data_IF_547196397518
#
_entry.id   IF_547196397518
#
_cell.length_a   1.000
_cell.length_b   1.000
_cell.length_c   1.000
_cell.angle_alpha   90.00
_cell.angle_beta   90.00
_cell.angle_gamma   90.00
#
_symmetry.space_group_name_H-M   'P 1'
#
loop_
_entity.id
_entity.type
_entity.pdbx_description
1 polymer ?
#
# COMPACT_ATOMS: atom_id res chain seq x y z
N UNK A 1 26.42 -8.99 13.05
CA UNK A 1 26.36 -8.01 12.64
C UNK A 1 24.93 -7.40 11.11
N UNK A 2 23.83 -7.25 11.74
CA UNK A 2 22.64 -7.48 11.12
C UNK A 2 22.61 -6.29 9.95
N UNK A 3 22.86 -6.28 8.91
CA UNK A 3 22.89 -5.06 7.56
C UNK A 3 21.21 -4.76 7.83
N UNK A 4 20.98 -3.62 8.73
CA UNK A 4 19.47 -3.24 8.69
C UNK A 4 19.42 -2.34 7.21
N UNK A 5 18.49 -3.15 6.44
CA UNK A 5 18.24 -2.45 5.12
C UNK A 5 17.80 -1.48 5.19
N UNK A 6 18.15 -0.26 4.39
CA UNK A 6 17.33 1.13 4.31
C UNK A 6 15.99 1.62 4.67
N UNK A 7 15.92 2.18 5.52
CA UNK A 7 14.53 2.39 6.16
C UNK A 7 13.63 2.74 4.90
N UNK A 8 12.41 1.95 4.84
CA UNK A 8 11.43 1.98 3.91
C UNK A 8 10.64 3.56 4.23
N UNK A 9 10.66 4.86 2.81
CA UNK A 9 10.00 5.69 3.37
C UNK A 9 9.08 5.91 2.21
N UNK A 10 8.00 6.84 2.55
CA UNK A 10 7.25 6.87 1.61
C UNK A 10 6.85 7.27 0.44
N UNK A 11 8.12 8.33 0.21
CA UNK A 11 8.34 8.53 -1.38
C UNK A 11 8.86 7.38 -1.96
N UNK A 12 9.20 6.45 -1.59
CA UNK A 12 9.90 5.05 -2.54
C UNK A 12 8.55 4.13 -2.60
N UNK A 13 7.88 4.32 -1.51
CA UNK A 13 6.76 3.70 -2.09
C UNK A 13 5.50 4.50 -3.45
N UNK A 14 5.51 5.41 -3.32
CA UNK A 14 4.90 6.57 -4.29
C UNK A 14 6.03 6.33 -5.32
N UNK A 15 6.79 6.41 -5.51
CA UNK A 15 7.56 6.33 -6.71
C UNK A 15 7.36 4.75 -7.68
N UNK A 16 7.14 4.25 -6.83
CA UNK A 16 7.15 2.78 -7.23
C UNK A 16 5.73 2.55 -7.80
N UNK A 17 4.66 2.71 -7.08
CA UNK A 17 3.42 2.61 -7.15
C UNK A 17 2.56 3.57 -7.39
N UNK A 18 3.58 4.83 -7.65
CA UNK A 18 2.02 5.94 -7.82
C UNK A 18 1.56 6.32 -6.38
N UNK A 19 0.23 7.02 -6.09
CA UNK A 19 -0.26 7.77 -5.50
C UNK A 19 -1.19 6.51 -5.03
N UNK A 20 -1.40 6.56 -3.44
CA UNK A 20 -2.60 5.50 -3.31
C UNK A 20 -4.01 5.87 -3.76
N UNK A 21 -4.58 4.46 -3.75
CA UNK A 21 -6.18 4.65 -4.50
C UNK A 21 -7.01 5.58 -3.06
N UNK A 22 -6.72 5.44 -1.74
CA UNK A 22 -7.44 5.82 -0.95
C UNK A 22 -6.12 5.79 0.25
N UNK A 23 -6.12 6.53 1.09
CA UNK A 23 -5.96 7.24 2.18
C UNK A 23 -6.27 7.09 3.54
N UNK A 24 -6.29 6.61 4.78
CA UNK A 24 -7.23 6.56 6.09
C UNK A 24 -6.40 6.88 6.74
N UNK A 25 -6.75 7.89 7.51
CA UNK A 25 -6.23 8.50 8.47
C UNK A 25 -4.77 9.50 8.29
N UNK A 26 -3.91 9.51 9.03
CA UNK A 26 -2.98 10.91 9.15
C UNK A 26 -1.78 10.56 9.95
N UNK A 27 -0.63 10.14 9.25
CA UNK A 27 0.78 10.09 10.05
C UNK A 27 0.88 11.17 11.62
N UNK A 28 0.24 12.47 10.85
CA UNK A 28 0.59 13.64 11.94
C UNK A 28 -0.77 13.30 13.31
N UNK A 29 -1.90 12.64 12.90
CA UNK A 29 -2.80 12.07 13.94
C UNK A 29 -2.15 11.55 14.79
N UNK A 30 -2.61 11.89 16.56
CA UNK A 30 -2.15 10.95 17.51
C UNK A 30 -3.00 9.84 18.01
N UNK A 31 -3.91 9.46 17.15
CA UNK A 31 -4.59 8.48 17.20
C UNK A 31 -4.25 7.09 16.37
N UNK A 32 -3.62 6.02 17.50
CA UNK A 32 -3.41 4.70 17.21
C UNK A 32 -4.90 4.40 16.56
N UNK A 33 -4.84 3.08 15.72
CA UNK A 33 -5.85 1.93 15.54
C UNK A 33 -5.30 1.18 15.33
N UNK A 34 -5.47 0.00 14.99
CA UNK A 34 -5.33 -1.27 15.23
C UNK A 34 -5.60 -2.59 13.70
N UNK A 35 -5.27 -2.88 13.01
CA UNK A 35 -5.88 -4.13 11.91
C UNK A 35 -4.64 -4.42 11.27
N UNK A 36 -5.26 -5.98 11.18
CA UNK A 36 -4.17 -7.45 10.92
C UNK A 36 -3.46 -7.32 12.23
N UNK A 37 -3.50 -7.19 13.25
CA UNK A 37 -2.89 -6.89 14.28
C UNK A 37 -1.39 -5.83 13.97
N UNK A 38 -2.08 -5.25 13.69
CA UNK A 38 -0.59 -4.13 12.99
C UNK A 38 -1.25 -2.69 13.76
N UNK A 39 -0.47 -1.97 14.94
CA UNK A 39 -0.98 -0.61 15.23
C UNK A 39 -0.70 0.77 14.49
N UNK A 40 -1.46 1.68 13.60
CA UNK A 40 -0.83 2.55 12.64
C UNK A 40 -2.12 3.65 12.88
N UNK A 41 -1.46 4.87 12.49
CA UNK A 41 -1.86 5.98 12.18
C UNK A 41 -2.62 6.49 10.67
N UNK A 42 -1.81 5.66 9.85
CA UNK A 42 -2.01 6.04 7.86
C UNK A 42 -2.11 4.80 8.01
N UNK A 43 -3.26 4.68 6.55
CA UNK A 43 -3.09 3.37 6.02
C UNK A 43 -3.42 3.94 4.75
N UNK A 44 -2.53 3.19 3.65
CA UNK A 44 -2.46 3.56 2.18
C UNK A 44 -3.25 2.55 1.66
N UNK A 45 -4.46 2.43 0.36
CA UNK A 45 -4.78 1.16 -0.57
C UNK A 45 -4.15 1.43 -1.75
N UNK A 46 -3.83 0.42 -2.13
CA UNK A 46 -3.62 0.03 -3.52
C UNK A 46 -4.60 -0.86 -4.31
N UNK A 47 -5.17 -1.01 -5.39
CA UNK A 47 -5.70 -1.58 -6.20
C UNK A 47 -4.76 -2.11 -7.48
N UNK A 48 -4.49 -3.22 -7.49
CA UNK A 48 -3.78 -3.62 -8.51
C UNK A 48 -4.81 -4.26 -9.13
N UNK A 49 -4.67 -4.10 -10.68
CA UNK A 49 -5.01 -4.85 -11.90
C UNK A 49 -4.79 -5.87 -12.24
N UNK A 50 -5.44 -6.84 -12.26
CA UNK A 50 -4.94 -7.97 -13.14
C UNK A 50 -4.21 -8.42 -14.20
N UNK A 51 -3.83 -9.09 -14.48
CA UNK A 51 -2.96 -9.53 -15.67
C UNK A 51 -3.44 -10.92 -16.30
N UNK A 52 -3.85 -10.75 -17.58
CA UNK A 52 -4.45 -12.05 -18.49
C UNK A 52 -5.22 -12.62 -17.62
N UNK A 53 -4.94 -14.23 -17.17
CA UNK A 53 -5.85 -14.80 -16.09
C UNK A 53 -5.44 -15.14 -14.66
N UNK A 54 -4.69 -13.76 -13.74
CA UNK A 54 -4.46 -13.62 -12.81
C UNK A 54 -5.26 -12.61 -12.10
N UNK A 55 -6.20 -13.05 -11.56
CA UNK A 55 -6.89 -11.73 -10.91
C UNK A 55 -6.34 -10.55 -10.24
N UNK A 56 -7.11 -9.65 -10.51
CA UNK A 56 -6.54 -8.04 -9.19
C UNK A 56 -6.58 -8.13 -8.01
N UNK A 57 -6.00 -7.80 -7.27
CA UNK A 57 -5.65 -7.87 -5.31
C UNK A 57 -6.11 -6.15 -5.12
N UNK A 58 -5.76 -6.56 -3.82
CA UNK A 58 -5.28 -5.34 -2.68
C UNK A 58 -4.65 -5.06 -2.32
N UNK A 59 -3.56 -4.00 -1.96
CA UNK A 59 -2.61 -3.66 -1.12
C UNK A 59 -2.45 -2.87 -0.07
N UNK A 60 -2.58 -2.84 1.26
CA UNK A 60 -2.52 -2.21 2.18
C UNK A 60 -0.86 -2.00 2.66
N UNK A 61 -0.85 -0.58 2.86
CA UNK A 61 0.32 0.06 3.64
C UNK A 61 0.25 0.60 4.94
N UNK A 62 0.74 0.20 6.24
CA UNK A 62 0.73 0.93 7.70
C UNK A 62 1.77 1.84 7.72
N UNK A 63 1.55 2.73 8.01
CA UNK A 63 2.26 3.82 8.75
C UNK A 63 2.18 4.28 10.09
N UNK A 64 3.11 3.79 11.16
CA UNK A 64 3.03 4.57 12.62
C UNK A 64 3.71 5.82 12.54
N UNK A 65 3.34 7.05 12.70
CA UNK A 65 3.55 7.98 12.54
C UNK A 65 4.48 7.78 11.20
N UNK A 66 6.09 8.18 10.88
CA UNK A 66 6.78 8.37 9.41
C UNK A 66 7.15 7.31 9.04
N UNK A 67 6.85 6.42 10.27
CA UNK A 67 7.90 4.66 10.16
C UNK A 67 6.85 3.97 9.24
N UNK A 68 7.50 2.90 8.59
CA UNK A 68 7.16 2.37 7.75
C UNK A 68 6.65 0.84 8.60
N UNK A 69 5.64 0.14 9.27
CA UNK A 69 4.96 -0.81 9.98
C UNK A 69 4.86 -2.16 9.38
N UNK A 70 4.00 -2.22 8.17
CA UNK A 70 3.87 -3.76 7.39
C UNK A 70 2.82 -3.35 5.87
N UNK A 71 3.27 -4.08 5.37
CA UNK A 71 2.13 -4.40 4.42
C UNK A 71 1.39 -5.78 4.00
N UNK A 72 0.46 -5.69 3.53
CA UNK A 72 -0.38 -7.10 3.59
C UNK A 72 -1.65 -6.79 1.79
N UNK A 73 -1.30 -8.08 1.19
CA UNK A 73 -2.11 -8.07 0.29
C UNK A 73 -3.35 -8.55 0.54
N UNK A 74 -4.65 -8.31 -0.13
CA UNK A 74 -5.37 -8.66 -0.03
C UNK A 74 -6.22 -9.86 -1.07
N UNK A 75 -6.15 -10.74 -1.07
CA UNK A 75 -6.65 -11.47 -2.61
C UNK A 75 -8.01 -10.72 -2.77
N UNK A 76 -8.54 -11.85 -4.24
CA UNK A 76 -9.83 -11.68 -4.51
C UNK A 76 -10.56 -12.68 -3.25
N UNK A 77 -10.63 -13.68 -3.08
CA UNK A 77 -11.18 -14.43 -2.48
C UNK A 77 -11.29 -13.72 -0.73
N UNK A 78 -10.72 -12.53 -0.14
CA UNK A 78 -10.56 -12.30 0.88
C UNK A 78 -9.69 -12.49 1.69
N UNK A 79 -8.78 -13.50 1.11
CA UNK A 79 -7.65 -13.84 2.19
C UNK A 79 -6.08 -12.77 2.23
N UNK A 80 -5.93 -12.70 3.58
CA UNK A 80 -5.34 -11.60 3.55
C UNK A 80 -3.76 -12.13 4.19
N UNK A 81 -2.68 -11.75 3.40
CA UNK A 81 -1.78 -12.37 3.96
C UNK A 81 -0.61 -11.01 3.83
N UNK A 82 0.70 -11.53 5.43
CA UNK A 82 1.53 -10.15 5.45
C UNK A 82 2.63 -10.02 3.73
N UNK A 83 2.86 -9.27 3.58
CA UNK A 83 3.63 -8.74 2.46
C UNK A 83 5.20 -8.43 2.83
N UNK A 84 6.14 -9.24 2.90
CA UNK A 84 7.94 -9.18 3.14
C UNK A 84 8.17 -7.62 2.30
N UNK A 85 8.83 -6.87 3.42
CA UNK A 85 9.11 -5.87 2.60
C UNK A 85 9.79 -5.37 1.09
N UNK A 86 10.89 -6.18 1.34
CA UNK A 86 11.60 -6.61 -0.02
C UNK A 86 11.12 -7.06 -1.64
N UNK A 87 9.59 -8.11 -0.99
CA UNK A 87 8.63 -8.40 -2.27
C UNK A 87 7.72 -6.98 -2.24
N UNK A 88 7.71 -6.83 -1.13
CA UNK A 88 6.22 -5.24 -1.87
C UNK A 88 7.45 -4.13 -2.48
N UNK A 89 8.78 -4.13 -2.15
CA UNK A 89 9.47 -3.23 -2.76
C UNK A 89 9.61 -3.85 -4.34
N UNK A 90 10.09 -4.87 -4.53
CA UNK A 90 10.55 -5.58 -5.53
C UNK A 90 8.98 -5.73 -6.71
N UNK A 91 7.68 -5.89 -6.44
CA UNK A 91 6.96 -5.58 -7.81
C UNK A 91 6.75 -3.89 -7.91
N UNK A 92 5.49 -3.89 -8.71
CA UNK A 92 5.86 -3.95 -10.32
C UNK A 92 6.30 -3.13 -11.05
N UNK A 93 7.61 -3.28 -11.70
CA UNK A 93 7.99 -2.46 -12.65
C UNK A 93 7.65 -1.94 -13.94
N UNK A 94 6.14 -2.22 -14.23
CA UNK A 94 5.64 -2.52 -15.72
C UNK A 94 4.19 -1.63 -14.94
N UNK A 95 4.09 -0.42 -15.66
CA UNK A 95 3.10 0.42 -16.04
C UNK A 95 1.50 -0.52 -15.43
N UNK A 96 0.64 0.03 -14.53
CA UNK A 96 -0.85 0.43 -14.65
C UNK A 96 -1.10 0.55 -12.92
N UNK A 97 -0.89 2.05 -13.20
CA UNK A 97 -2.05 2.89 -12.10
C UNK A 97 -2.71 3.57 -12.72
N UNK A 98 -3.69 3.13 -13.27
CA UNK A 98 -4.78 3.98 -13.93
C UNK A 98 -5.56 4.77 -12.47
N UNK A 99 -5.24 6.04 -12.64
CA UNK A 99 -5.98 6.78 -11.09
C UNK A 99 -7.48 6.95 -11.67
N UNK A 100 -8.41 6.94 -10.74
CA UNK A 100 -9.95 6.36 -10.71
C UNK A 100 -9.93 7.70 -11.94
N UNK A 101 -10.77 7.21 -13.18
CA UNK A 101 -11.29 7.79 -14.08
C UNK A 101 -12.21 9.16 -13.49
N UNK A 102 -11.75 10.07 -13.29
CA UNK A 102 -12.45 11.12 -12.97
C UNK A 102 -13.53 11.14 -13.59
N UNK A 103 -14.59 10.78 -13.79
CA UNK A 103 -15.67 11.21 -14.70
C UNK A 103 -16.00 12.26 -14.95
N UNK A 104 -15.86 13.10 -16.19
CA UNK A 104 -16.05 14.83 -16.51
C UNK A 104 -17.23 15.00 -15.51
N UNK A 105 -16.81 15.83 -14.63
CA UNK A 105 -18.19 16.64 -14.29
C UNK A 105 -18.86 17.12 -15.16
N UNK A 106 -20.26 16.06 -15.77
CA UNK A 106 -21.27 17.07 -16.32
C UNK A 106 -21.30 18.45 -16.59
N UNK A 107 -20.53 19.36 -17.18
CA UNK A 107 -21.02 20.69 -17.79
C UNK A 107 -22.49 20.90 -18.78
#
# INVERSE_FOLDING_TARGET
MSSAGQPIRRNMIVQRWGTPAATVGSVNEPRERSENGVAFNEKWLYRVPGHGAEPGYERIVYWLRYDFVASFVIKPDGSVAREEPRTMLAGVRDRLYLPPSVAPADA
#
